data_IF_970031207004
#
_entry.id   IF_970031207004
#
_cell.length_a   1.000
_cell.length_b   1.000
_cell.length_c   1.000
_cell.angle_alpha   90.00
_cell.angle_beta   90.00
_cell.angle_gamma   90.00
#
_symmetry.space_group_name_H-M   'P 1'
#
loop_
_entity.id
_entity.type
_entity.pdbx_description
1 polymer ?
#
# COMPACT_ATOMS: atom_id res chain seq x y z
N UNK A 1 -15.81 28.24 -20.09
CA UNK A 1 -15.09 27.87 -19.42
C UNK A 1 -15.76 27.02 -18.39
N UNK A 2 -15.40 25.74 -17.36
CA UNK A 2 -16.43 25.19 -16.94
C UNK A 2 -16.20 25.00 -15.76
N UNK A 3 -17.38 24.72 -14.62
CA UNK A 3 -17.05 24.82 -12.70
C UNK A 3 -16.15 23.98 -12.90
N UNK A 4 -15.08 24.02 -12.13
CA UNK A 4 -14.40 22.84 -11.14
C UNK A 4 -14.82 23.07 -9.25
N UNK A 5 -15.30 21.84 -8.98
CA UNK A 5 -15.08 22.16 -7.53
C UNK A 5 -14.03 20.78 -7.18
N UNK A 6 -13.58 21.02 -6.16
CA UNK A 6 -12.44 20.07 -4.70
C UNK A 6 -13.71 19.84 -3.71
N UNK A 7 -13.49 18.32 -3.75
CA UNK A 7 -14.06 17.79 -2.93
C UNK A 7 -13.51 17.25 -1.85
N UNK A 8 -13.89 16.99 -0.81
CA UNK A 8 -12.87 15.98 0.27
C UNK A 8 -13.92 14.89 0.61
N UNK A 9 -12.88 13.56 0.98
CA UNK A 9 -14.10 12.24 1.11
C UNK A 9 -13.47 11.64 1.91
N UNK A 10 -14.26 11.44 3.19
CA UNK A 10 -13.66 10.07 4.25
C UNK A 10 -13.35 8.80 3.86
N UNK A 11 -13.00 8.21 4.29
CA UNK A 11 -12.51 6.87 4.04
C UNK A 11 -13.55 5.53 4.31
N UNK A 12 -14.22 6.03 5.33
CA UNK A 12 -15.74 5.20 5.04
C UNK A 12 -16.12 5.21 3.81
N UNK A 13 -16.49 6.77 3.36
CA UNK A 13 -17.15 6.85 1.81
C UNK A 13 -16.12 6.23 1.02
N UNK A 14 -14.83 6.37 0.68
CA UNK A 14 -14.15 5.75 -0.30
C UNK A 14 -13.93 4.09 -0.58
N UNK A 15 -14.52 3.57 1.01
CA UNK A 15 -14.75 2.02 1.00
C UNK A 15 -16.14 1.34 0.54
N UNK A 16 -17.23 2.72 0.74
CA UNK A 16 -18.32 2.26 0.56
C UNK A 16 -18.62 2.80 -1.36
N UNK A 17 -18.04 3.58 -2.27
CA UNK A 17 -17.93 4.08 -3.20
C UNK A 17 -16.96 3.08 -4.33
N UNK A 18 -15.83 1.93 -3.32
CA UNK A 18 -14.80 0.83 -4.19
C UNK A 18 -14.79 -0.35 -3.27
N UNK A 19 -16.37 -0.75 -3.25
CA UNK A 19 -16.02 -1.90 -2.03
C UNK A 19 -14.77 -3.27 -2.99
N UNK A 20 -14.81 -3.26 -3.68
CA UNK A 20 -13.97 -4.55 -4.24
C UNK A 20 -12.02 -4.05 -4.00
N UNK A 21 -12.19 -2.76 -3.82
CA UNK A 21 -10.44 -2.28 -3.68
C UNK A 21 -10.15 -2.03 -2.08
N UNK A 22 -9.72 -2.83 -1.92
CA UNK A 22 -9.33 -2.45 -0.30
C UNK A 22 -8.11 -1.08 0.07
N UNK A 23 -7.77 -0.81 -1.28
CA UNK A 23 -6.42 -0.09 -1.24
C UNK A 23 -6.19 1.66 -0.63
N UNK A 24 -6.68 1.58 0.13
CA UNK A 24 -6.48 2.65 1.12
C UNK A 24 -5.32 3.35 2.16
N UNK A 25 -4.65 2.31 2.04
CA UNK A 25 -2.92 2.63 2.82
C UNK A 25 -2.66 3.93 2.51
N UNK A 26 -2.50 4.71 1.63
CA UNK A 26 -1.87 5.68 0.90
C UNK A 26 -3.10 6.81 1.84
N UNK A 27 -4.06 6.73 2.39
CA UNK A 27 -4.85 7.76 3.03
C UNK A 27 -4.55 7.66 4.41
N UNK A 28 -4.85 6.40 4.80
CA UNK A 28 -5.52 5.73 6.25
C UNK A 28 -4.05 5.77 6.60
N UNK A 29 -3.28 5.69 6.13
CA UNK A 29 -1.43 5.50 7.11
C UNK A 29 -1.48 4.43 7.53
N UNK A 30 -2.46 3.65 7.34
CA UNK A 30 -1.90 1.88 7.97
C UNK A 30 -1.13 1.01 7.18
N UNK A 31 0.24 1.70 7.85
CA UNK A 31 1.19 0.88 6.95
C UNK A 31 2.02 -0.12 8.25
N UNK A 32 2.95 -1.48 7.97
CA UNK A 32 3.04 -1.76 6.96
C UNK A 32 1.66 -2.74 6.20
N UNK A 33 1.44 -2.71 5.20
CA UNK A 33 0.64 -4.07 4.46
C UNK A 33 1.24 -5.39 4.96
N UNK A 34 0.00 -6.20 4.70
CA UNK A 34 0.56 -7.58 4.43
C UNK A 34 1.59 -8.08 3.46
N UNK A 35 1.48 -7.56 2.56
CA UNK A 35 2.19 -7.40 1.36
C UNK A 35 3.69 -6.83 1.62
N UNK A 36 4.00 -5.43 2.16
CA UNK A 36 5.05 -5.18 3.08
C UNK A 36 5.64 -5.84 3.79
N UNK A 37 4.86 -6.20 4.67
CA UNK A 37 5.66 -7.53 5.21
C UNK A 37 6.00 -8.35 4.92
N UNK A 38 5.80 -8.95 4.56
CA UNK A 38 5.85 -10.18 3.50
C UNK A 38 8.10 -9.50 2.54
N UNK A 39 7.47 -8.51 1.79
CA UNK A 39 8.61 -7.98 1.34
C UNK A 39 10.18 -7.62 1.97
N UNK A 40 9.53 -7.04 3.12
CA UNK A 40 10.70 -6.82 4.46
C UNK A 40 11.42 -7.86 4.94
N UNK A 41 10.44 -8.67 5.44
CA UNK A 41 11.23 -9.95 5.99
C UNK A 41 11.82 -11.01 4.77
N UNK A 42 11.40 -10.78 3.68
CA UNK A 42 11.96 -11.52 2.47
C UNK A 42 13.41 -10.60 2.32
N UNK A 43 13.71 -9.58 2.27
CA UNK A 43 14.94 -9.08 2.66
C UNK A 43 15.81 -9.41 3.18
N UNK A 44 14.99 -8.73 4.28
CA UNK A 44 16.20 -9.52 5.62
C UNK A 44 16.92 -10.70 5.47
N UNK A 45 15.99 -11.90 5.08
CA UNK A 45 16.54 -13.17 5.40
C UNK A 45 17.43 -13.62 3.99
N UNK A 46 17.35 -12.94 2.68
CA UNK A 46 18.12 -12.54 1.82
C UNK A 46 19.44 -11.82 1.74
N UNK A 47 19.04 -10.46 2.96
CA UNK A 47 20.38 -10.13 3.28
C UNK A 47 21.03 -11.22 4.07
N UNK A 48 21.18 -12.08 5.23
CA UNK A 48 21.41 -12.74 5.83
C UNK A 48 21.99 -13.87 5.43
N UNK A 49 21.70 -13.97 4.62
CA UNK A 49 22.30 -15.35 3.36
C UNK A 49 23.24 -14.98 2.59
N UNK A 50 23.37 -13.96 2.49
CA UNK A 50 23.89 -13.12 1.52
C UNK A 50 23.55 -13.89 -0.26
N UNK A 51 22.35 -13.83 -0.57
CA UNK A 51 21.85 -14.24 -1.56
C UNK A 51 22.49 -13.55 -2.95
N UNK A 52 23.59 -13.91 -3.59
CA UNK A 52 24.11 -13.26 -4.74
C UNK A 52 23.17 -12.98 -6.00
N UNK A 53 22.37 -13.61 -5.70
CA UNK A 53 21.31 -13.72 -7.64
C UNK A 53 19.83 -13.72 -7.36
N UNK A 54 19.29 -13.21 -6.35
CA UNK A 54 18.27 -13.03 -6.21
C UNK A 54 17.62 -11.58 -6.20
N UNK A 55 16.98 -11.03 -6.53
CA UNK A 55 16.18 -9.56 -6.41
C UNK A 55 16.41 -9.24 -4.71
N UNK A 56 16.82 -8.45 -4.09
CA UNK A 56 17.21 -7.76 -2.90
C UNK A 56 15.41 -7.87 -2.04
N UNK A 57 14.51 -8.15 -2.53
CA UNK A 57 13.34 -8.00 -2.26
C UNK A 57 12.73 -8.84 -3.08
#
# INVERSE_FOLDING_TARGET
KGEIEVIFQSLENLHAACPQHSGDWYFSGKYPTRGGYRVVNQAYVNYYENSEGGRSY
#
